data_IF_638409539043
#
_entry.id   IF_638409539043
#
_cell.length_a   1.000
_cell.length_b   1.000
_cell.length_c   1.000
_cell.angle_alpha   90.00
_cell.angle_beta   90.00
_cell.angle_gamma   90.00
#
_symmetry.space_group_name_H-M   'P 1'
#
loop_
_entity.id
_entity.type
_entity.pdbx_description
1 polymer ?
#
# COMPACT_ATOMS: atom_id res chain seq x y z
N UNK A 1 2.83 -16.28 26.90
CA UNK A 1 1.32 -15.70 26.90
C UNK A 1 1.43 -14.64 25.63
N UNK A 2 0.29 -14.53 25.43
CA UNK A 2 0.55 -13.78 23.78
C UNK A 2 0.04 -12.16 24.35
N UNK A 3 0.86 -11.32 23.89
CA UNK A 3 0.58 -9.93 23.84
C UNK A 3 -0.80 -9.70 23.63
N UNK A 4 -1.77 -10.22 22.61
CA UNK A 4 -3.36 -10.41 22.82
C UNK A 4 -3.71 -10.77 24.07
N UNK A 5 -3.42 -11.56 24.90
CA UNK A 5 -3.94 -11.85 26.50
C UNK A 5 -3.57 -10.55 27.32
N UNK A 6 -2.09 -10.14 27.41
CA UNK A 6 -1.09 -9.39 28.35
C UNK A 6 -2.21 -8.19 28.32
N UNK A 7 -2.49 -7.62 27.12
CA UNK A 7 -3.07 -6.17 26.64
C UNK A 7 -4.56 -6.06 26.93
N UNK A 8 -4.86 -7.39 27.52
CA UNK A 8 -6.46 -7.25 28.14
C UNK A 8 -6.71 -7.21 29.53
N UNK A 9 -5.17 -7.39 30.39
CA UNK A 9 -4.90 -7.29 31.99
C UNK A 9 -5.35 -6.31 32.55
N UNK A 10 -5.24 -5.49 33.83
CA UNK A 10 -5.75 -4.56 34.15
C UNK A 10 -4.36 -4.13 34.45
N UNK A 11 -3.43 -4.69 34.32
CA UNK A 11 -1.49 -3.74 34.80
C UNK A 11 -1.38 -4.51 33.18
N UNK A 12 -1.49 -4.24 31.84
CA UNK A 12 -0.59 -5.03 30.89
C UNK A 12 1.24 -4.83 30.75
N UNK A 13 1.54 -3.41 31.86
CA UNK A 13 2.99 -3.22 31.93
C UNK A 13 3.19 -1.85 30.99
N UNK A 14 4.36 -1.13 30.73
CA UNK A 14 4.61 -0.07 30.03
C UNK A 14 4.67 -0.51 28.70
N UNK A 15 4.00 0.18 27.49
CA UNK A 15 4.09 0.37 26.50
C UNK A 15 5.03 0.99 25.63
N UNK A 16 6.03 0.29 24.57
CA UNK A 16 7.06 0.81 24.09
C UNK A 16 6.28 0.77 23.07
N UNK A 17 7.47 1.87 22.07
CA UNK A 17 7.44 2.19 20.39
C UNK A 17 8.48 2.31 19.82
N UNK A 18 8.60 1.93 18.78
CA UNK A 18 9.96 1.98 18.54
C UNK A 18 9.74 1.76 16.67
N UNK A 19 10.56 3.01 15.99
CA UNK A 19 10.54 3.07 14.64
C UNK A 19 11.73 2.45 13.59
N UNK A 20 11.22 1.80 12.86
CA UNK A 20 12.39 2.10 11.51
C UNK A 20 11.78 2.82 10.48
N UNK A 21 13.16 3.23 10.49
CA UNK A 21 12.75 4.34 9.10
C UNK A 21 13.65 3.45 7.87
N UNK A 22 13.28 2.69 6.80
CA UNK A 22 13.77 2.14 5.66
C UNK A 22 13.98 3.01 4.79
N UNK A 23 15.27 3.71 4.05
CA UNK A 23 15.16 4.96 3.16
C UNK A 23 16.21 3.64 2.18
N UNK A 24 16.62 2.64 2.52
CA UNK A 24 17.72 2.12 1.28
C UNK A 24 17.13 2.02 -0.21
N UNK A 25 15.82 1.60 -0.16
CA UNK A 25 15.29 1.90 -1.78
C UNK A 25 15.53 3.54 -2.22
N UNK A 26 16.00 4.65 -1.56
CA UNK A 26 16.58 5.80 -1.62
C UNK A 26 18.30 5.71 -2.14
N UNK A 27 18.93 4.99 -1.28
CA UNK A 27 20.24 4.73 -1.60
C UNK A 27 20.46 5.03 -0.63
N UNK A 28 19.81 5.31 0.79
CA UNK A 28 20.17 5.85 1.96
C UNK A 28 20.19 4.24 3.04
N UNK A 29 20.76 4.44 4.36
CA UNK A 29 20.92 3.47 5.68
C UNK A 29 19.07 3.30 6.05
N UNK A 30 19.18 2.14 6.90
CA UNK A 30 18.42 2.27 7.79
C UNK A 30 18.24 2.37 9.14
N UNK A 31 17.36 3.30 9.45
CA UNK A 31 17.21 3.75 10.68
C UNK A 31 16.56 3.54 12.04
N UNK A 32 17.11 3.19 12.75
CA UNK A 32 16.75 2.50 13.83
C UNK A 32 16.56 3.40 15.38
N UNK A 33 15.33 3.98 15.88
CA UNK A 33 15.24 4.87 16.73
C UNK A 33 13.94 5.12 17.56
N UNK A 34 14.18 5.10 18.88
CA UNK A 34 13.02 5.43 19.81
C UNK A 34 12.64 6.82 20.31
N UNK A 35 11.70 7.64 20.70
CA UNK A 35 11.08 8.85 21.64
C UNK A 35 11.50 9.05 22.85
N UNK A 36 12.47 7.87 23.67
CA UNK A 36 12.81 7.73 25.29
C UNK A 36 13.67 8.78 25.44
N UNK A 37 14.13 9.93 25.33
CA UNK A 37 14.64 10.44 25.83
C UNK A 37 15.95 9.85 27.40
N UNK A 38 14.94 9.58 28.26
CA UNK A 38 15.81 8.95 29.44
C UNK A 38 16.62 7.98 29.03
N UNK A 39 15.84 7.09 28.22
CA UNK A 39 16.27 5.85 28.35
C UNK A 39 18.01 5.93 27.16
N UNK A 40 18.07 4.65 27.56
CA UNK A 40 19.63 4.18 26.57
C UNK A 40 18.96 3.29 25.13
N UNK A 41 19.26 3.06 24.40
CA UNK A 41 19.57 2.28 23.04
C UNK A 41 18.99 0.94 23.92
N UNK A 42 17.74 0.75 23.50
CA UNK A 42 16.57 -0.60 23.02
C UNK A 42 16.93 -1.42 22.24
N UNK A 43 17.12 -2.74 23.01
CA UNK A 43 17.18 -3.67 21.81
C UNK A 43 15.98 -4.91 21.62
N UNK A 44 15.40 -4.79 20.52
CA UNK A 44 14.37 -5.74 20.20
C UNK A 44 14.88 -6.28 19.08
N UNK A 45 14.26 -7.78 18.82
CA UNK A 45 14.58 -8.73 18.10
C UNK A 45 16.02 -8.67 17.49
N UNK A 46 17.22 -8.74 18.41
CA UNK A 46 18.49 -8.70 18.00
C UNK A 46 18.88 -7.21 17.35
N UNK A 47 18.03 -6.11 17.32
CA UNK A 47 18.33 -4.87 16.55
C UNK A 47 18.85 -3.54 17.47
N UNK A 48 19.61 -3.09 17.86
CA UNK A 48 19.65 -1.76 18.46
C UNK A 48 18.48 -1.18 17.43
N UNK A 49 18.23 0.32 18.97
CA UNK A 49 17.17 1.34 18.55
C UNK A 49 17.89 2.65 19.18
N UNK A 50 18.47 3.43 18.87
CA UNK A 50 19.17 4.50 19.34
C UNK A 50 17.93 5.66 19.74
N UNK A 51 18.13 6.08 20.65
CA UNK A 51 17.63 7.13 21.56
C UNK A 51 17.65 8.51 20.30
N UNK A 52 17.09 8.75 19.69
CA UNK A 52 16.46 9.94 18.71
C UNK A 52 15.29 11.11 19.51
N UNK A 53 15.44 12.09 19.26
CA UNK A 53 14.37 13.44 19.87
C UNK A 53 13.19 13.22 18.63
N UNK A 54 11.94 12.42 18.92
CA UNK A 54 11.08 12.29 17.81
C UNK A 54 9.79 12.69 18.72
N UNK A 55 8.67 13.13 18.02
CA UNK A 55 7.35 13.24 18.36
C UNK A 55 6.19 12.65 17.11
N UNK A 56 5.66 11.73 17.22
CA UNK A 56 4.72 10.61 16.36
C UNK A 56 3.58 11.15 16.71
N UNK A 57 2.46 11.82 15.68
CA UNK A 57 1.08 11.81 15.95
C UNK A 57 0.08 11.61 14.96
N UNK A 58 -0.90 11.40 15.28
CA UNK A 58 -2.34 11.30 14.29
C UNK A 58 -1.63 9.57 13.68
N UNK A 59 -1.31 9.29 14.34
CA UNK A 59 -1.42 7.40 13.66
C UNK A 59 -2.91 6.92 14.74
N UNK A 60 -3.89 7.46 13.87
CA UNK A 60 -5.59 6.58 14.25
C UNK A 60 -5.62 5.54 13.19
N UNK A 61 -6.63 4.98 13.68
CA UNK A 61 -6.43 3.56 12.62
C UNK A 61 -8.14 3.69 12.50
N UNK A 62 -8.58 4.85 11.57
CA UNK A 62 -9.91 5.12 11.17
C UNK A 62 -10.81 3.82 10.19
N UNK A 63 -11.65 3.14 10.92
CA UNK A 63 -12.58 2.16 9.89
C UNK A 63 -13.56 3.62 8.77
N UNK A 64 -13.65 4.60 8.57
CA UNK A 64 -14.09 5.80 8.18
C UNK A 64 -13.59 6.01 6.98
N UNK A 65 -13.99 6.09 5.95
CA UNK A 65 -12.74 5.93 4.58
C UNK A 65 -12.31 7.05 4.01
N UNK A 66 -12.01 8.25 4.81
CA UNK A 66 -10.62 8.94 5.20
C UNK A 66 -9.61 8.38 5.78
N UNK A 67 -8.07 8.00 5.47
CA UNK A 67 -7.18 7.63 5.88
C UNK A 67 -6.71 9.01 6.56
N UNK A 68 -6.00 8.25 7.74
CA UNK A 68 -5.41 9.40 8.64
C UNK A 68 -4.35 9.70 7.70
N UNK A 69 -3.64 10.83 8.23
CA UNK A 69 -2.12 11.54 7.73
C UNK A 69 -1.33 11.47 8.83
N UNK A 70 -0.80 10.74 9.20
CA UNK A 70 0.03 10.91 10.67
C UNK A 70 1.37 12.15 10.74
N UNK A 71 1.74 12.47 11.68
CA UNK A 71 2.84 13.26 11.21
C UNK A 71 3.73 12.95 12.07
N UNK A 72 5.48 13.06 11.57
CA UNK A 72 6.59 12.44 12.42
C UNK A 72 7.36 13.75 12.29
N UNK A 73 7.94 14.71 13.77
CA UNK A 73 8.35 15.30 13.73
C UNK A 73 9.93 14.48 14.37
N UNK A 74 11.05 14.94 13.57
CA UNK A 74 12.65 15.04 14.28
C UNK A 74 12.93 15.13 13.97
N UNK A 75 14.01 16.01 15.85
CA UNK A 75 15.22 16.44 16.05
C UNK A 75 16.11 16.20 14.94
N UNK A 76 16.81 17.66 14.41
CA UNK A 76 17.30 18.01 13.22
C UNK A 76 18.77 18.07 14.22
N UNK A 77 19.56 17.17 14.85
CA UNK A 77 20.72 17.04 15.43
C UNK A 77 21.64 17.42 14.28
N UNK A 78 22.32 18.47 14.77
CA UNK A 78 24.31 19.09 13.54
C UNK A 78 23.57 19.19 12.40
N UNK A 79 22.23 19.42 11.98
CA UNK A 79 21.78 19.26 10.86
C UNK A 79 22.23 17.83 9.79
N UNK A 80 21.73 17.01 10.95
CA UNK A 80 22.17 15.39 10.17
C UNK A 80 20.38 15.34 9.03
N UNK A 81 19.41 15.82 9.78
CA UNK A 81 18.20 15.13 8.91
C UNK A 81 18.22 16.25 7.93
N UNK A 82 17.93 17.21 7.88
CA UNK A 82 18.42 18.38 6.76
C UNK A 82 19.41 17.94 5.71
N UNK A 83 20.90 17.19 6.08
CA UNK A 83 21.32 17.10 4.95
C UNK A 83 21.04 15.36 4.47
N UNK A 84 20.02 14.78 4.77
CA UNK A 84 19.62 13.94 4.69
C UNK A 84 18.04 13.82 3.97
N UNK A 85 17.79 14.71 4.19
CA UNK A 85 16.61 15.51 3.16
C UNK A 85 16.86 16.27 1.42
N UNK A 86 18.44 16.90 1.70
CA UNK A 86 19.21 17.17 0.58
C UNK A 86 19.14 16.78 -0.32
N UNK A 87 19.77 15.23 0.32
CA UNK A 87 20.60 14.21 -0.53
C UNK A 87 19.71 13.28 -1.07
N UNK A 88 18.52 13.01 -0.33
CA UNK A 88 17.67 11.94 -0.53
C UNK A 88 16.11 12.07 -1.13
N UNK A 89 16.28 13.18 -1.75
CA UNK A 89 14.61 14.28 -1.88
C UNK A 89 13.86 13.93 -1.44
N UNK A 90 14.14 14.90 -0.20
CA UNK A 90 12.96 15.12 0.97
C UNK A 90 12.52 13.63 1.84
N UNK A 91 13.35 12.39 1.57
CA UNK A 91 13.35 11.22 1.61
C UNK A 91 11.95 10.78 1.23
N UNK A 92 10.87 11.08 0.67
CA UNK A 92 9.53 10.88 -0.22
C UNK A 92 9.69 9.07 -0.72
N UNK A 93 8.82 8.60 -0.11
CA UNK A 93 8.59 6.99 -0.51
C UNK A 93 9.54 6.41 0.45
N UNK A 94 9.99 6.99 1.44
CA UNK A 94 10.61 5.63 2.68
C UNK A 94 10.21 5.13 3.35
N UNK A 95 9.98 3.99 3.88
CA UNK A 95 9.12 3.57 4.54
C UNK A 95 8.91 3.17 5.94
N UNK A 96 8.14 4.26 6.86
CA UNK A 96 8.46 4.18 8.67
C UNK A 96 7.61 2.74 9.02
N UNK A 97 8.14 2.33 9.70
CA UNK A 97 7.71 0.91 10.64
C UNK A 97 7.50 1.40 11.87
N UNK A 98 6.24 1.22 12.45
CA UNK A 98 6.23 1.52 14.13
C UNK A 98 5.84 0.11 14.42
N UNK A 99 7.00 -0.15 15.54
CA UNK A 99 6.69 -1.34 16.46
C UNK A 99 6.03 -1.15 17.46
N UNK A 100 5.05 -1.75 18.14
CA UNK A 100 4.46 -1.39 19.23
C UNK A 100 4.35 -2.99 20.09
N UNK A 101 5.48 -2.91 21.34
CA UNK A 101 5.26 -4.48 21.91
C UNK A 101 5.31 -3.76 23.65
N UNK A 102 5.02 -4.41 24.72
CA UNK A 102 5.49 -4.33 25.88
C UNK A 102 6.62 -4.37 26.44
N UNK A 103 7.19 -3.13 27.56
CA UNK A 103 8.76 -3.21 27.84
C UNK A 103 9.63 -4.58 28.21
N UNK A 104 8.00 -5.12 28.88
CA UNK A 104 8.74 -6.99 29.34
C UNK A 104 8.93 -8.01 28.16
N UNK A 105 8.83 -7.94 27.29
CA UNK A 105 9.25 -8.44 25.89
C UNK A 105 10.58 -7.87 25.54
N UNK A 106 11.28 -6.87 25.49
CA UNK A 106 12.06 -6.27 24.75
C UNK A 106 13.26 -7.65 25.01
N UNK A 107 14.66 -7.12 24.26
CA UNK A 107 15.47 -8.39 24.69
C UNK A 107 16.33 -7.86 26.17
N UNK A 108 16.91 -9.02 26.78
CA UNK A 108 17.28 -8.28 28.05
C UNK A 108 16.49 -8.53 29.19
N UNK A 109 15.42 -8.51 29.09
CA UNK A 109 14.49 -8.96 29.95
C UNK A 109 14.24 -10.57 30.30
N UNK A 110 13.09 -10.54 31.21
CA UNK A 110 13.25 -11.96 31.93
C UNK A 110 12.08 -12.71 30.90
N UNK A 111 11.38 -12.01 30.61
CA UNK A 111 10.18 -12.37 29.76
C UNK A 111 10.04 -12.13 27.94
N UNK A 112 11.45 -11.88 27.92
CA UNK A 112 11.72 -11.50 26.56
C UNK A 112 11.35 -12.49 25.31
N UNK A 113 10.49 -12.01 24.20
CA UNK A 113 9.78 -12.90 23.31
C UNK A 113 10.33 -12.04 22.05
N UNK A 114 10.89 -12.05 20.72
CA UNK A 114 10.81 -11.72 19.78
C UNK A 114 9.61 -11.30 18.85
N UNK A 115 8.96 -12.26 19.20
CA UNK A 115 7.55 -12.43 18.50
C UNK A 115 6.12 -12.00 19.00
N UNK A 116 6.59 -11.83 20.17
CA UNK A 116 5.56 -10.81 20.66
C UNK A 116 5.59 -8.85 20.23
N UNK A 117 4.65 -8.71 19.51
CA UNK A 117 4.67 -7.21 19.19
C UNK A 117 2.86 -7.56 18.39
N UNK A 118 2.51 -5.95 18.64
CA UNK A 118 0.97 -6.02 17.81
C UNK A 118 1.56 -5.68 15.92
N UNK A 119 0.46 -5.71 15.48
CA UNK A 119 0.68 -5.98 13.58
C UNK A 119 1.17 -4.73 13.61
N UNK A 120 2.62 -4.30 12.83
CA UNK A 120 3.24 -2.97 12.51
C UNK A 120 2.65 -2.70 11.98
N UNK A 121 2.87 -1.05 12.51
CA UNK A 121 2.20 0.09 11.50
C UNK A 121 3.22 0.49 10.30
N UNK A 122 2.48 0.18 9.14
CA UNK A 122 3.62 0.71 7.77
C UNK A 122 3.05 1.75 7.70
N UNK A 123 3.95 2.78 7.30
CA UNK A 123 3.82 4.18 6.54
C UNK A 123 4.98 4.52 5.38
N UNK A 124 4.25 5.44 4.39
CA UNK A 124 5.29 5.79 4.12
C UNK A 124 5.34 7.24 4.27
N UNK A 125 6.49 7.95 3.86
CA UNK A 125 6.78 9.07 4.04
C UNK A 125 6.53 10.35 2.57
N UNK A 126 5.27 11.51 2.43
CA UNK A 126 4.36 11.41 1.52
C UNK A 126 4.94 13.08 1.12
N UNK A 127 5.61 13.84 2.06
CA UNK A 127 6.08 14.78 2.13
C UNK A 127 6.86 15.35 3.28
N UNK A 128 7.95 16.31 2.87
CA UNK A 128 8.13 17.14 4.28
C UNK A 128 7.42 18.49 4.40
N UNK A 129 6.72 18.81 5.45
CA UNK A 129 5.98 19.90 5.59
C UNK A 129 6.56 21.21 6.32
N UNK A 130 7.30 20.75 7.43
CA UNK A 130 8.27 21.90 7.57
C UNK A 130 9.94 21.61 8.18
N UNK A 131 10.46 22.90 7.82
CA UNK A 131 11.87 22.36 7.84
C UNK A 131 12.14 23.49 9.28
N UNK A 132 12.91 23.32 10.26
CA UNK A 132 13.44 24.12 10.92
C UNK A 132 15.37 23.79 11.23
N UNK A 133 15.65 24.33 11.56
CA UNK A 133 17.10 24.36 12.09
C UNK A 133 17.30 23.53 13.50
N UNK A 134 16.34 23.09 14.47
CA UNK A 134 15.76 22.25 15.39
C UNK A 134 15.58 20.63 15.51
N UNK A 135 14.16 21.12 14.49
CA UNK A 135 13.36 19.98 13.79
C UNK A 135 12.68 19.93 12.62
N UNK A 136 12.37 18.26 12.25
CA UNK A 136 12.29 18.52 10.45
C UNK A 136 10.72 17.85 10.92
N UNK A 137 9.25 18.09 10.17
CA UNK A 137 7.98 17.70 10.23
C UNK A 137 8.15 16.73 8.51
N UNK A 138 7.42 15.60 8.93
CA UNK A 138 6.66 15.15 7.86
C UNK A 138 5.58 14.59 7.90
N UNK A 139 5.01 14.44 6.87
CA UNK A 139 3.75 13.63 6.91
C UNK A 139 3.79 12.65 6.27
N UNK A 140 3.30 11.41 6.49
CA UNK A 140 2.93 10.14 6.55
C UNK A 140 1.74 10.03 5.93
N UNK A 141 1.70 8.54 5.00
CA UNK A 141 0.39 8.42 4.20
C UNK A 141 0.32 6.51 4.65
N UNK A 142 -0.54 5.99 4.58
CA UNK A 142 -0.78 4.68 4.81
C UNK A 142 -0.33 4.12 3.28
N UNK A 143 0.47 2.61 3.07
CA UNK A 143 0.02 2.50 1.48
C UNK A 143 -1.00 2.09 0.95
N UNK A 144 -2.40 2.29 1.78
CA UNK A 144 -3.34 2.05 1.42
C UNK A 144 -4.05 3.60 0.96
N UNK A 145 -3.48 4.16 1.07
CA UNK A 145 -3.46 6.00 0.51
C UNK A 145 -2.82 5.67 -1.02
N UNK A 146 -3.57 4.63 -1.88
CA UNK A 146 -3.25 5.21 -2.84
C UNK A 146 -3.48 5.79 -3.98
N UNK A 147 -2.35 6.98 -4.46
CA UNK A 147 -2.34 7.40 -5.64
C UNK A 147 -3.27 7.32 -6.69
N UNK A 148 -4.45 7.87 -6.50
CA UNK A 148 -5.38 7.23 -7.20
C UNK A 148 -5.64 6.23 -7.68
N UNK A 149 -5.36 4.99 -7.21
CA UNK A 149 -5.87 3.64 -7.24
C UNK A 149 -7.08 3.07 -6.54
N UNK A 150 -8.43 3.41 -6.89
CA UNK A 150 -9.43 2.93 -6.10
C UNK A 150 -9.78 1.45 -6.77
N UNK A 151 -10.00 0.59 -5.38
CA UNK A 151 -10.23 -0.74 -5.58
C UNK A 151 -11.94 -1.19 -5.34
N UNK A 152 -12.53 -1.32 -6.15
CA UNK A 152 -12.07 -2.28 -6.91
C UNK A 152 -11.14 -1.88 -8.67
N UNK A 153 -10.54 -2.31 -8.73
CA UNK A 153 -9.56 -2.21 -10.43
C UNK A 153 -10.56 -2.49 -11.49
N UNK A 154 -11.71 -2.82 -11.08
CA UNK A 154 -13.09 -3.21 -12.19
C UNK A 154 -14.40 -2.20 -12.05
N UNK A 155 -14.35 -1.72 -12.72
CA UNK A 155 -15.84 -1.01 -13.49
C UNK A 155 -16.60 -1.59 -13.60
N UNK A 156 -17.61 -2.01 -13.53
CA UNK A 156 -19.24 -2.06 -13.73
C UNK A 156 -19.16 -1.88 -15.41
N UNK A 157 -18.85 -2.28 -16.40
CA UNK A 157 -19.29 -1.51 -17.43
C UNK A 157 -20.50 -2.30 -18.05
N UNK A 158 -21.84 -1.62 -19.19
CA UNK A 158 -22.42 -2.19 -19.76
C UNK A 158 -22.25 -2.78 -21.11
N UNK A 159 -21.95 -2.36 -21.65
CA UNK A 159 -21.56 -2.26 -23.27
C UNK A 159 -20.80 -2.60 -24.15
N UNK A 160 -19.36 -2.88 -23.17
CA UNK A 160 -17.80 -2.57 -23.41
C UNK A 160 -17.27 -4.07 -23.26
N UNK A 161 -16.67 -5.25 -23.72
CA UNK A 161 -16.21 -6.31 -23.09
C UNK A 161 -14.69 -5.71 -22.31
N UNK A 162 -14.59 -5.72 -21.35
CA UNK A 162 -13.39 -5.31 -20.17
C UNK A 162 -11.95 -5.94 -20.51
N UNK A 163 -12.27 -7.11 -21.50
CA UNK A 163 -11.05 -8.13 -21.63
C UNK A 163 -10.21 -7.17 -22.76
N UNK A 164 -11.08 -6.41 -23.68
CA UNK A 164 -10.15 -5.48 -24.14
C UNK A 164 -8.99 -4.55 -23.80
N UNK A 165 -9.61 -4.31 -22.68
CA UNK A 165 -8.86 -2.98 -22.00
C UNK A 165 -7.45 -3.57 -21.47
N UNK A 166 -8.26 -5.05 -20.90
CA UNK A 166 -7.23 -5.12 -19.53
C UNK A 166 -5.98 -6.80 -20.56
N UNK A 167 -5.86 -6.93 -21.64
CA UNK A 167 -5.48 -8.32 -22.19
C UNK A 167 -5.83 -8.35 -23.83
N UNK A 168 -6.37 -7.06 -24.32
CA UNK A 168 -6.67 -7.40 -25.34
C UNK A 168 -7.53 -7.87 -26.51
N UNK A 169 -7.70 -7.82 -27.37
CA UNK A 169 -8.40 -8.77 -28.27
C UNK A 169 -7.47 -10.23 -28.32
N UNK A 170 -7.93 -10.93 -28.61
CA UNK A 170 -7.62 -12.77 -28.59
C UNK A 170 -6.15 -12.89 -26.99
N UNK A 171 -6.08 -11.82 -26.56
CA UNK A 171 -5.61 -12.14 -25.03
C UNK A 171 -6.07 -13.29 -24.02
N UNK A 172 -4.91 -13.42 -23.16
CA UNK A 172 -5.32 -14.35 -22.07
C UNK A 172 -6.65 -14.45 -21.55
N UNK A 173 -7.27 -13.07 -21.09
CA UNK A 173 -8.69 -12.86 -21.00
C UNK A 173 -10.34 -13.29 -21.82
N UNK A 174 -9.53 -13.38 -23.21
CA UNK A 174 -10.72 -13.34 -24.06
C UNK A 174 -10.71 -14.74 -24.71
N UNK A 175 -9.64 -15.62 -24.47
CA UNK A 175 -9.29 -16.96 -25.17
C UNK A 175 -9.90 -16.95 -26.70
N UNK A 176 -10.37 -16.04 -27.40
CA UNK A 176 -10.27 -16.51 -28.83
C UNK A 176 -9.14 -16.33 -29.40
N UNK A 177 -8.71 -17.80 -29.69
CA UNK A 177 -7.65 -18.35 -30.66
C UNK A 177 -7.96 -18.54 -31.95
N UNK A 178 -9.37 -18.32 -33.07
CA UNK A 178 -9.64 -19.16 -34.26
C UNK A 178 -9.31 -17.92 -35.30
N UNK A 179 -9.63 -18.32 -36.45
CA UNK A 179 -9.32 -17.51 -37.54
C UNK A 179 -9.81 -16.08 -37.59
N UNK A 180 -9.59 -15.31 -38.57
CA UNK A 180 -10.39 -13.91 -38.85
C UNK A 180 -11.66 -13.71 -39.14
N UNK A 181 -12.48 -12.89 -38.04
CA UNK A 181 -13.85 -13.19 -37.99
C UNK A 181 -14.56 -11.80 -38.87
N UNK A 182 -14.55 -10.50 -38.11
CA UNK A 182 -14.50 -9.61 -38.31
C UNK A 182 -13.75 -8.29 -38.01
N UNK A 183 -14.34 -7.25 -38.75
CA UNK A 183 -14.05 -5.75 -37.69
C UNK A 183 -14.51 -5.16 -37.21
N UNK A 184 -13.86 -3.82 -36.24
CA UNK A 184 -14.45 -3.34 -34.93
C UNK A 184 -15.49 -3.38 -34.70
N UNK A 185 -16.58 -3.09 -36.44
CA UNK A 185 -18.23 -2.64 -36.57
C UNK A 185 -19.10 -3.99 -36.53
N UNK A 186 -18.85 -5.04 -36.67
CA UNK A 186 -19.08 -7.20 -36.98
C UNK A 186 -18.85 -7.09 -38.18
N UNK A 187 -18.59 -6.36 -38.92
CA UNK A 187 -18.40 -6.68 -40.90
C UNK A 187 -17.70 -8.01 -41.16
N UNK A 188 -18.26 -9.04 -41.44
CA UNK A 188 -17.20 -9.90 -41.79
C UNK A 188 -16.04 -10.04 -42.58
N UNK A 189 -14.93 -10.11 -42.31
CA UNK A 189 -13.56 -9.86 -42.82
C UNK A 189 -13.02 -11.29 -42.44
N UNK A 190 -12.05 -11.64 -43.92
CA UNK A 190 -11.24 -13.40 -44.23
C UNK A 190 -9.44 -12.30 -43.97
N UNK A 191 -9.40 -11.11 -44.45
CA UNK A 191 -8.17 -10.43 -43.89
C UNK A 191 -7.71 -10.50 -42.73
N UNK A 192 -6.28 -11.05 -41.99
CA UNK A 192 -6.19 -11.16 -40.33
C UNK A 192 -5.56 -9.60 -40.32
N UNK A 193 -5.52 -9.12 -41.39
CA UNK A 193 -4.76 -7.67 -40.54
C UNK A 193 -6.35 -6.51 -40.31
N UNK A 194 -7.09 -6.91 -40.59
CA UNK A 194 -8.47 -5.99 -40.42
C UNK A 194 -9.05 -6.81 -39.54
N UNK A 195 -9.25 -7.83 -39.22
CA UNK A 195 -9.90 -8.38 -38.07
C UNK A 195 -9.83 -7.99 -36.55
N UNK A 196 -10.57 -7.02 -36.07
CA UNK A 196 -10.58 -6.43 -34.72
C UNK A 196 -11.97 -7.06 -33.78
N UNK A 197 -11.77 -6.89 -32.57
CA UNK A 197 -13.20 -7.05 -31.71
C UNK A 197 -13.41 -5.79 -31.40
N UNK A 198 -15.32 -6.05 -31.95
CA UNK A 198 -15.68 -4.72 -31.69
C UNK A 198 -16.31 -4.23 -30.05
N UNK A 199 -15.82 -5.23 -29.22
CA UNK A 199 -16.12 -5.40 -27.57
C UNK A 199 -17.73 -5.91 -27.09
N UNK A 200 -18.23 -5.76 -28.52
CA UNK A 200 -19.97 -6.00 -28.02
C UNK A 200 -20.35 -7.41 -27.79
N UNK A 201 -21.67 -7.79 -27.30
CA UNK A 201 -21.95 -8.75 -27.17
C UNK A 201 -22.12 -9.30 -28.39
N UNK A 202 -22.58 -9.16 -29.18
CA UNK A 202 -22.68 -9.16 -30.70
C UNK A 202 -21.14 -10.28 -30.99
N UNK A 203 -20.59 -8.92 -31.08
CA UNK A 203 -19.25 -9.26 -31.30
C UNK A 203 -18.66 -10.48 -30.68
N UNK A 204 -18.70 -11.13 -29.69
CA UNK A 204 -18.22 -12.30 -28.74
C UNK A 204 -18.93 -13.46 -29.66
N UNK A 205 -20.31 -13.02 -30.08
CA UNK A 205 -21.55 -14.14 -30.02
C UNK A 205 -20.81 -14.94 -32.01
N UNK A 206 -20.35 -13.81 -32.79
CA UNK A 206 -19.47 -13.85 -34.04
C UNK A 206 -18.37 -15.00 -33.91
N UNK A 207 -17.64 -14.83 -32.69
CA UNK A 207 -16.17 -15.71 -32.59
C UNK A 207 -16.54 -16.39 -31.98
N UNK A 208 -17.30 -16.90 -30.44
CA UNK A 208 -17.60 -18.29 -29.87
C UNK A 208 -19.05 -19.13 -30.34
N UNK A 209 -19.38 -18.56 -31.22
CA UNK A 209 -20.95 -19.46 -31.47
C UNK A 209 -22.53 -18.59 -30.49
N UNK A 210 -23.45 -18.50 -30.63
CA UNK A 210 -24.35 -17.57 -30.31
C UNK A 210 -25.24 -18.40 -29.36
N UNK A 211 -25.06 -19.60 -29.14
CA UNK A 211 -25.41 -20.36 -28.14
C UNK A 211 -24.41 -20.84 -26.89
N UNK A 212 -23.21 -21.07 -27.60
CA UNK A 212 -22.19 -21.31 -26.85
C UNK A 212 -21.95 -20.18 -25.81
N UNK A 213 -21.36 -20.71 -24.21
CA UNK A 213 -20.62 -19.91 -23.35
C UNK A 213 -19.84 -18.75 -23.86
N UNK A 214 -20.00 -17.84 -23.35
CA UNK A 214 -19.05 -16.50 -24.21
C UNK A 214 -18.41 -16.08 -22.74
N UNK A 215 -16.72 -15.96 -23.20
CA UNK A 215 -16.45 -15.29 -22.01
C UNK A 215 -15.74 -13.77 -22.40
N UNK A 216 -16.95 -13.03 -21.86
CA UNK A 216 -17.93 -11.84 -21.78
C UNK A 216 -17.38 -11.22 -21.07
N UNK A 217 -16.29 -10.24 -20.60
CA UNK A 217 -15.63 -9.38 -19.85
C UNK A 217 -16.56 -8.31 -19.23
N UNK A 218 -17.96 -8.13 -19.77
CA UNK A 218 -18.63 -7.17 -18.93
C UNK A 218 -19.90 -7.44 -18.48
N UNK A 219 -20.85 -6.50 -18.18
CA UNK A 219 -22.21 -7.15 -17.73
C UNK A 219 -23.13 -6.61 -18.36
N UNK A 220 -23.65 -7.12 -19.50
CA UNK A 220 -24.38 -6.54 -20.66
C UNK A 220 -26.08 -6.13 -20.11
N UNK A 221 -26.45 -6.77 -18.78
CA UNK A 221 -27.83 -7.04 -17.97
C UNK A 221 -27.62 -5.48 -17.21
N UNK A 222 -26.13 -5.01 -16.24
CA UNK A 222 -25.79 -3.65 -15.73
C UNK A 222 -27.21 -2.47 -16.56
N UNK A 223 -27.43 -2.36 -18.16
CA UNK A 223 -27.92 -0.97 -18.18
C UNK A 223 -28.82 -1.36 -18.87
N UNK A 224 -29.87 -2.46 -18.35
CA UNK A 224 -31.33 -2.62 -18.39
C UNK A 224 -32.16 -1.69 -17.14
N UNK A 225 -31.51 -1.61 -16.06
CA UNK A 225 -31.97 -0.77 -15.61
C UNK A 225 -31.80 1.12 -15.87
N UNK A 226 -33.16 1.31 -16.70
CA UNK A 226 -33.43 2.91 -16.71
C UNK A 226 -34.03 2.74 -15.71
N UNK A 227 -33.43 3.77 -14.41
CA UNK A 227 -33.56 5.13 -13.82
C UNK A 227 -34.12 6.42 -14.74
#
# INVERSE_FOLDING_TARGET
MSITADIQTLEPGAWVELFELDATHLGAELYRFHGYPQESSIFWQGHEYSPWPIQAEGFEMSGQGTQPTPTLAVGNVGGFITALVLYFEDLVGARLIRHRTLAKYLDGQPEADPEEELPPDIWYVERKVAESSETVKFELASALDFNGVQLPRRQIVANVCWWLSCGGYRGPYCGYNGGPVADANDVIVTDAAKDKCGGRLTSCKLRFGENNPLPYGSFPAAGLLRS
#
